data_IF_523228533889
#
_entry.id   IF_523228533889
#
_cell.length_a   1.000
_cell.length_b   1.000
_cell.length_c   1.000
_cell.angle_alpha   90.00
_cell.angle_beta   90.00
_cell.angle_gamma   90.00
#
_symmetry.space_group_name_H-M   'P 1'
#
loop_
_entity.id
_entity.type
_entity.pdbx_description
1 polymer ?
#
# COMPACT_ATOMS: atom_id res chain seq x y z
N UNK A 1 -18.54 -5.94 -16.36
CA UNK A 1 -17.42 -5.37 -15.71
C UNK A 1 -16.57 -4.84 -17.04
N UNK A 2 -16.24 -4.18 -17.29
CA UNK A 2 -15.17 -3.60 -18.28
C UNK A 2 -13.77 -3.80 -17.90
N UNK A 3 -12.76 -4.15 -18.24
CA UNK A 3 -11.44 -3.78 -17.43
C UNK A 3 -10.74 -2.75 -17.76
N UNK A 4 -11.24 -1.60 -16.93
CA UNK A 4 -10.65 -0.05 -17.19
C UNK A 4 -9.48 -0.50 -16.73
N UNK A 5 -8.66 0.16 -17.59
CA UNK A 5 -7.24 0.09 -17.43
C UNK A 5 -6.35 0.48 -15.58
N UNK A 6 -5.50 -0.33 -15.76
CA UNK A 6 -4.85 -0.59 -14.48
C UNK A 6 -4.82 1.10 -14.24
N UNK A 7 -5.53 1.92 -13.24
CA UNK A 7 -4.79 3.49 -13.28
C UNK A 7 -5.45 3.55 -11.85
N UNK A 8 -4.37 4.77 -11.21
CA UNK A 8 -4.96 4.82 -9.96
C UNK A 8 -4.48 4.09 -8.77
N UNK A 9 -4.62 4.61 -7.37
CA UNK A 9 -3.81 4.14 -6.45
C UNK A 9 -4.63 2.74 -5.82
N UNK A 10 -5.48 2.27 -6.16
CA UNK A 10 -6.11 0.89 -6.13
C UNK A 10 -5.83 -0.11 -6.98
N UNK A 11 -5.01 -0.01 -8.36
CA UNK A 11 -4.82 -1.15 -9.47
C UNK A 11 -3.95 -2.72 -8.84
N UNK A 12 -3.28 -2.51 -7.53
CA UNK A 12 -2.60 -3.29 -7.06
C UNK A 12 -3.48 -4.41 -6.51
N UNK A 13 -4.77 -3.87 -6.08
CA UNK A 13 -5.69 -4.94 -5.77
C UNK A 13 -6.93 -5.34 -6.84
N UNK A 14 -6.58 -4.48 -7.70
CA UNK A 14 -7.81 -5.28 -9.01
C UNK A 14 -7.45 -6.54 -9.65
N UNK A 15 -6.45 -7.41 -8.88
CA UNK A 15 -6.24 -8.90 -9.41
C UNK A 15 -7.65 -9.62 -9.19
N UNK A 16 -8.42 -9.11 -7.67
CA UNK A 16 -9.11 -10.40 -7.43
C UNK A 16 -10.34 -10.18 -7.68
N UNK A 17 -11.09 -11.45 -8.07
CA UNK A 17 -12.79 -10.58 -8.30
C UNK A 17 -13.32 -10.14 -7.18
N UNK A 18 -14.68 -9.58 -7.76
CA UNK A 18 -15.36 -8.64 -6.59
C UNK A 18 -16.42 -9.61 -5.62
N UNK A 19 -15.86 -9.33 -4.26
CA UNK A 19 -16.41 -10.36 -3.21
C UNK A 19 -17.10 -10.05 -2.12
N UNK A 20 -18.57 -10.47 -1.91
CA UNK A 20 -19.23 -9.61 -1.47
C UNK A 20 -18.85 -9.78 0.33
N UNK A 21 -18.10 -11.12 0.57
CA UNK A 21 -17.46 -11.30 2.25
C UNK A 21 -15.74 -10.95 2.14
N UNK A 22 -15.68 -10.82 3.43
CA UNK A 22 -14.15 -10.41 3.94
C UNK A 22 -13.21 -11.99 3.47
N UNK A 23 -12.22 -12.23 2.78
CA UNK A 23 -11.60 -13.73 2.94
C UNK A 23 -11.46 -14.17 4.01
N UNK A 24 -11.31 -15.37 4.60
CA UNK A 24 -11.38 -15.90 5.67
C UNK A 24 -9.72 -15.83 6.39
N UNK A 25 -8.76 -15.23 5.81
CA UNK A 25 -7.44 -14.86 6.56
C UNK A 25 -7.54 -13.19 6.96
N UNK A 26 -8.67 -12.94 6.94
CA UNK A 26 -9.14 -11.42 7.47
C UNK A 26 -10.10 -11.71 8.67
N UNK A 27 -10.68 -12.74 8.87
CA UNK A 27 -11.41 -13.38 10.49
C UNK A 27 -10.80 -13.36 11.47
N UNK A 28 -9.29 -13.59 11.57
CA UNK A 28 -8.37 -13.92 12.32
C UNK A 28 -7.38 -12.92 13.10
N UNK A 29 -7.37 -11.89 12.03
CA UNK A 29 -6.21 -10.65 11.69
C UNK A 29 -6.86 -9.39 12.87
N UNK A 30 -6.09 -9.68 13.72
CA UNK A 30 -5.52 -8.51 15.31
C UNK A 30 -6.41 -7.28 14.05
N UNK A 31 -7.30 -5.99 14.39
CA UNK A 31 -8.43 -5.30 14.29
C UNK A 31 -6.76 -4.09 13.62
N UNK A 32 -5.86 -4.04 14.50
CA UNK A 32 -4.76 -2.88 14.05
C UNK A 32 -4.40 -3.34 12.73
N UNK A 33 -4.12 -4.82 12.39
CA UNK A 33 -3.12 -5.15 11.18
C UNK A 33 -4.65 -5.37 10.16
N UNK A 34 -5.61 -5.35 10.53
CA UNK A 34 -6.83 -5.23 9.41
C UNK A 34 -6.84 -4.03 8.88
N UNK A 35 -6.93 -3.13 10.05
CA UNK A 35 -6.76 -1.67 9.35
C UNK A 35 -6.27 -1.20 8.71
N UNK A 36 -4.69 -1.25 8.99
CA UNK A 36 -3.32 -1.02 8.49
C UNK A 36 -3.24 -1.54 7.41
N UNK A 37 -3.67 -2.44 6.97
CA UNK A 37 -3.86 -3.81 5.72
C UNK A 37 -5.04 -2.14 4.72
N UNK A 38 -5.68 -2.48 5.30
CA UNK A 38 -7.14 -1.78 4.44
C UNK A 38 -6.41 -0.52 3.88
N UNK A 39 -5.90 0.09 5.22
CA UNK A 39 -5.87 2.03 5.17
C UNK A 39 -4.57 2.06 3.79
N UNK A 40 -3.37 0.86 3.63
CA UNK A 40 -2.35 1.26 2.74
C UNK A 40 -2.90 0.12 1.10
N UNK A 41 -4.02 -0.73 1.00
CA UNK A 41 -4.53 -1.19 0.16
C UNK A 41 -5.21 0.24 -0.68
N UNK A 42 -5.72 0.85 0.48
CA UNK A 42 -7.20 1.95 -0.22
C UNK A 42 -5.99 2.80 -0.67
N UNK A 43 -4.91 3.23 0.33
CA UNK A 43 -3.88 4.48 -0.04
C UNK A 43 -5.10 5.73 0.90
N UNK A 44 -6.06 5.03 1.63
CA UNK A 44 -6.46 6.08 2.71
C UNK A 44 -5.73 6.23 4.10
N UNK A 45 -3.95 5.90 3.91
CA UNK A 45 -3.14 6.03 4.77
C UNK A 45 -2.86 7.11 5.29
N UNK A 46 -2.02 7.69 6.27
CA UNK A 46 -1.26 8.47 6.35
C UNK A 46 0.51 8.67 5.65
N UNK A 47 0.35 8.83 4.26
CA UNK A 47 1.10 9.13 3.32
C UNK A 47 1.40 10.03 2.64
N UNK A 48 2.30 10.72 1.76
CA UNK A 48 2.24 11.51 0.63
C UNK A 48 1.63 11.86 -0.05
N UNK A 49 0.99 10.70 -0.89
CA UNK A 49 0.22 10.29 -1.69
C UNK A 49 -1.16 11.06 -1.28
N UNK A 50 -1.36 10.50 -0.01
CA UNK A 50 -2.62 10.85 0.41
C UNK A 50 -2.71 12.42 0.66
N UNK A 51 -1.59 12.30 1.81
CA UNK A 51 -1.89 14.02 2.06
C UNK A 51 -1.41 15.29 0.75
N UNK A 52 -0.89 15.06 -0.12
CA UNK A 52 -1.05 15.60 -1.26
C UNK A 52 -2.66 15.94 -2.41
N UNK A 53 -3.29 14.89 -1.91
CA UNK A 53 -4.76 14.74 -2.46
C UNK A 53 -5.49 15.29 -1.60
N UNK A 54 -5.55 15.02 -0.52
CA UNK A 54 -6.53 15.07 0.85
C UNK A 54 -6.29 15.72 1.68
N UNK A 55 -5.22 16.81 2.38
CA UNK A 55 -5.09 17.35 3.42
C UNK A 55 -3.43 18.40 2.38
N UNK A 56 -3.58 19.13 1.35
CA UNK A 56 -2.52 19.89 1.11
C UNK A 56 -1.35 21.23 2.05
N UNK A 57 -2.38 21.37 3.00
CA UNK A 57 -1.55 21.79 3.86
C UNK A 57 -0.47 21.10 4.85
N UNK A 58 -0.19 19.29 4.55
CA UNK A 58 0.81 18.77 5.03
C UNK A 58 1.44 18.26 4.27
N UNK A 59 2.95 18.26 4.44
CA UNK A 59 3.79 18.16 3.02
C UNK A 59 4.07 16.63 2.73
N UNK A 60 3.84 16.52 1.79
CA UNK A 60 3.57 14.92 1.04
C UNK A 60 4.74 14.09 1.35
N UNK A 61 6.77 14.91 1.21
CA UNK A 61 7.17 14.90 1.61
C UNK A 61 7.82 13.53 2.58
N UNK A 62 8.18 12.36 2.32
CA UNK A 62 8.95 11.37 3.21
C UNK A 62 10.07 12.14 3.80
N UNK A 63 10.33 11.44 4.93
CA UNK A 63 10.83 11.72 6.31
C UNK A 63 12.42 11.65 5.65
N UNK A 64 12.61 10.92 4.77
CA UNK A 64 14.11 10.34 4.33
C UNK A 64 14.64 11.62 2.66
N UNK A 65 13.95 12.52 3.16
CA UNK A 65 14.02 13.58 2.28
C UNK A 65 13.79 13.56 0.54
N UNK A 66 12.32 12.19 0.17
CA UNK A 66 12.14 12.36 -0.59
C UNK A 66 11.12 13.15 -1.21
N UNK A 67 10.91 14.12 -2.01
CA UNK A 67 9.85 14.76 -2.71
C UNK A 67 8.53 14.42 -1.79
N UNK A 68 8.02 12.96 -2.84
CA UNK A 68 6.67 12.53 -2.64
C UNK A 68 6.82 11.31 -1.79
N UNK A 69 6.37 10.39 -0.61
CA UNK A 69 5.80 9.47 -0.31
C UNK A 69 4.97 8.69 -0.77
N UNK A 70 5.56 7.86 -1.53
CA UNK A 70 4.07 6.97 -2.39
C UNK A 70 4.57 5.45 -1.56
N UNK A 71 3.27 4.77 -1.81
CA UNK A 71 3.63 3.17 -0.88
C UNK A 71 4.98 2.94 -1.35
N UNK A 72 4.87 2.56 -3.05
CA UNK A 72 6.35 2.22 -4.10
C UNK A 72 7.18 2.55 -3.55
N UNK A 73 7.50 3.72 -2.84
CA UNK A 73 8.63 4.61 -2.43
C UNK A 73 9.19 3.84 -0.93
N UNK A 74 8.03 3.97 0.07
CA UNK A 74 8.42 3.04 1.42
C UNK A 74 8.49 1.83 0.94
N UNK A 75 8.52 1.06 0.74
CA UNK A 75 8.01 -0.45 0.24
C UNK A 75 9.46 -1.21 -0.48
N UNK A 76 9.62 0.04 -1.80
CA UNK A 76 10.69 -0.67 -2.42
C UNK A 76 12.36 0.05 -2.08
N UNK A 77 12.40 1.35 -1.89
CA UNK A 77 13.07 2.37 -2.47
C UNK A 77 13.96 3.03 -1.15
N UNK A 78 12.60 3.57 0.34
CA UNK A 78 13.01 4.19 1.20
C UNK A 78 14.48 3.99 1.63
N UNK A 79 15.37 4.57 2.00
CA UNK A 79 16.28 4.35 2.39
C UNK A 79 16.27 4.41 4.23
N UNK A 80 14.88 4.74 4.81
CA UNK A 80 14.80 4.77 5.87
C UNK A 80 14.20 3.83 6.80
N UNK A 81 13.67 2.88 5.51
CA UNK A 81 13.35 1.48 6.20
C UNK A 81 13.97 0.26 5.62
N UNK A 82 15.15 0.36 5.01
CA UNK A 82 15.87 -0.81 4.43
C UNK A 82 16.15 -1.40 5.62
N UNK A 83 16.47 -1.51 6.77
CA UNK A 83 16.84 -2.47 7.63
C UNK A 83 15.35 -3.41 7.53
N UNK A 84 14.23 -2.88 7.61
CA UNK A 84 13.23 -4.13 7.63
C UNK A 84 12.77 -4.24 6.34
N UNK A 85 13.09 -3.87 5.48
CA UNK A 85 12.76 -4.56 3.71
C UNK A 85 12.76 -6.11 3.69
N UNK A 86 13.88 -6.58 4.29
CA UNK A 86 13.50 -8.04 4.40
C UNK A 86 12.42 -8.71 4.89
N UNK A 87 11.36 -8.04 5.89
CA UNK A 87 10.18 -8.79 6.01
C UNK A 87 9.36 -8.76 4.18
N UNK A 88 9.45 -8.09 4.07
CA UNK A 88 8.86 -7.62 2.73
C UNK A 88 9.38 -8.72 1.42
N UNK A 89 10.68 -8.91 1.60
CA UNK A 89 11.34 -10.00 0.73
C UNK A 89 11.14 -10.98 0.76
N UNK A 90 10.73 -11.47 2.30
CA UNK A 90 10.19 -12.85 2.41
C UNK A 90 9.09 -13.35 1.45
N UNK A 91 8.15 -12.45 1.61
CA UNK A 91 6.71 -12.61 0.73
C UNK A 91 6.69 -12.30 -0.70
N UNK A 92 7.62 -11.08 -1.26
CA UNK A 92 7.97 -10.90 -2.54
C UNK A 92 9.62 -10.80 -2.66
N UNK A 93 10.56 -11.20 -2.86
CA UNK A 93 11.75 -11.30 -3.24
C UNK A 93 12.48 -10.01 -4.05
N UNK A 94 11.62 -9.88 -5.21
CA UNK A 94 11.25 -8.24 -6.04
C UNK A 94 10.73 -7.53 -5.90
N UNK A 95 9.95 -7.15 -4.64
CA UNK A 95 9.37 -6.28 -4.06
C UNK A 95 8.34 -5.84 -4.79
N UNK A 96 7.49 -6.65 -5.67
CA UNK A 96 6.78 -6.39 -6.62
C UNK A 96 5.51 -5.64 -5.45
N UNK A 97 4.70 -4.43 -6.25
CA UNK A 97 3.55 -4.36 -5.35
C UNK A 97 2.65 -4.80 -5.61
N UNK A 98 2.12 -5.35 -6.55
CA UNK A 98 0.95 -6.38 -6.83
C UNK A 98 1.01 -7.82 -6.00
N UNK A 99 2.23 -8.33 -5.76
CA UNK A 99 2.90 -9.09 -4.73
C UNK A 99 2.21 -8.96 -3.05
N UNK A 100 2.95 -7.74 -2.82
CA UNK A 100 2.69 -7.03 -1.66
C UNK A 100 1.58 -6.45 -1.28
N UNK A 101 0.76 -5.71 -2.08
CA UNK A 101 -0.79 -5.21 -2.05
C UNK A 101 -1.57 -5.52 -2.69
N UNK A 102 -2.02 -6.97 -3.55
CA UNK A 102 -2.72 -7.14 -4.39
C UNK A 102 -3.26 -8.77 -4.25
N UNK A 103 -2.79 -9.00 -2.71
CA UNK A 103 -3.43 -10.38 -2.31
C UNK A 103 -4.50 -10.66 -1.34
#
# INVERSE_FOLDING_TARGET
WHASSRSGGYQYANQLPPHPYPYPHFDDLPRIIYSVLTQVRTGHCFSGEYYYRRVPSESPSCHCGHHLQTHEHVFTKCPAYRQERWILRRASPTLLMTELLGT
#
